data_IF_122867261936
#
_entry.id   IF_122867261936
#
_cell.length_a   1.000
_cell.length_b   1.000
_cell.length_c   1.000
_cell.angle_alpha   90.00
_cell.angle_beta   90.00
_cell.angle_gamma   90.00
#
_symmetry.space_group_name_H-M   'P 1'
#
loop_
_entity.id
_entity.type
_entity.pdbx_description
1 polymer ?
#
# COMPACT_ATOMS: atom_id res chain seq x y z
N UNK A 1 -6.08 2.52 4.60
CA UNK A 1 -6.38 3.64 3.69
C UNK A 1 -5.97 4.70 3.40
N UNK A 2 -5.98 5.74 4.38
CA UNK A 2 -5.20 6.89 4.20
C UNK A 2 -4.04 6.49 4.05
N UNK A 3 -2.84 6.26 4.66
CA UNK A 3 -1.35 5.43 4.01
C UNK A 3 -1.55 5.49 2.62
N UNK A 4 -1.81 5.05 1.91
CA UNK A 4 -2.02 4.88 0.14
C UNK A 4 -2.37 6.53 0.11
N UNK A 5 -3.65 6.97 0.24
CA UNK A 5 -4.12 8.01 -0.07
C UNK A 5 -2.99 9.37 -0.54
N UNK A 6 -2.41 9.41 0.64
CA UNK A 6 -1.46 10.38 1.21
C UNK A 6 -0.13 10.33 0.40
N UNK A 7 0.39 8.70 0.24
CA UNK A 7 1.32 8.69 -0.58
C UNK A 7 0.94 9.49 -1.98
N UNK A 8 -0.06 9.03 -2.75
CA UNK A 8 -0.06 9.46 -3.68
C UNK A 8 -0.53 10.65 -4.04
N UNK A 9 -1.20 11.24 -3.19
CA UNK A 9 -1.79 12.74 -3.56
C UNK A 9 -0.37 13.56 -3.13
N UNK A 10 0.54 13.36 -2.16
CA UNK A 10 1.73 13.66 -2.21
C UNK A 10 2.84 13.19 -3.13
N UNK A 11 2.76 12.54 -4.04
CA UNK A 11 3.81 12.18 -4.87
C UNK A 11 4.29 12.78 -5.80
N UNK A 12 3.52 14.52 -6.25
CA UNK A 12 3.66 15.45 -6.75
C UNK A 12 3.43 14.82 -8.74
N UNK A 13 2.70 13.73 -8.84
CA UNK A 13 2.32 13.39 -9.72
C UNK A 13 0.57 13.40 -9.85
N UNK A 14 0.08 14.18 -10.58
CA UNK A 14 -1.27 14.90 -10.75
C UNK A 14 -2.21 13.25 -11.03
N UNK A 15 -1.25 12.49 -11.90
CA UNK A 15 -2.42 11.33 -12.54
C UNK A 15 -2.38 10.10 -11.14
N UNK A 16 -1.21 9.77 -10.30
CA UNK A 16 -1.15 9.27 -9.54
C UNK A 16 -2.31 9.90 -7.98
N UNK A 17 -2.43 11.06 -7.85
CA UNK A 17 -3.22 11.61 -7.03
C UNK A 17 -4.07 11.52 -7.34
N UNK A 18 -4.96 11.42 -8.44
CA UNK A 18 -6.53 11.42 -9.21
C UNK A 18 -6.59 10.14 -8.73
N UNK A 19 -5.90 9.21 -8.76
CA UNK A 19 -6.47 7.96 -8.58
C UNK A 19 -6.13 7.15 -6.86
N UNK A 20 -6.08 8.09 -5.78
CA UNK A 20 -6.28 7.77 -4.75
C UNK A 20 -7.60 7.80 -3.74
N UNK A 21 -8.64 8.27 -4.55
CA UNK A 21 -10.19 7.89 -4.16
C UNK A 21 -10.55 6.70 -4.55
N UNK A 22 -10.31 5.99 -5.94
CA UNK A 22 -10.40 4.61 -6.58
C UNK A 22 -9.83 3.78 -5.80
N UNK A 23 -8.42 3.88 -5.62
CA UNK A 23 -7.49 2.69 -4.73
C UNK A 23 -7.92 2.71 -3.17
N UNK A 24 -8.49 3.89 -2.57
CA UNK A 24 -9.54 3.93 -1.51
C UNK A 24 -10.50 2.83 -1.48
N UNK A 25 -11.20 2.83 -2.27
CA UNK A 25 -12.71 2.25 -2.64
C UNK A 25 -12.20 0.98 -3.10
N UNK A 26 -11.10 0.53 -3.62
CA UNK A 26 -10.97 -1.04 -3.66
C UNK A 26 -10.34 -1.34 -2.21
N UNK A 27 -9.32 -1.04 -1.52
CA UNK A 27 -9.21 -1.40 -0.19
C UNK A 27 -9.94 -1.50 0.86
N UNK A 28 -11.21 -0.29 0.33
CA UNK A 28 -12.40 -0.76 1.46
C UNK A 28 -13.39 -1.63 0.95
N UNK A 29 -13.59 -1.84 -0.24
CA UNK A 29 -14.20 -2.92 -0.75
C UNK A 29 -13.69 -4.66 -0.38
N UNK A 30 -12.48 -4.50 -0.42
CA UNK A 30 -11.45 -5.77 0.28
C UNK A 30 -11.79 -6.11 1.91
N UNK A 31 -11.87 -5.25 2.36
CA UNK A 31 -12.24 -5.24 3.58
C UNK A 31 -14.05 -5.74 4.34
N UNK A 32 -14.54 -5.18 3.32
CA UNK A 32 -15.98 -5.50 3.61
C UNK A 32 -16.41 -6.74 3.20
N UNK A 33 -15.80 -6.81 1.94
CA UNK A 33 -16.50 -8.27 1.27
C UNK A 33 -15.44 -9.67 1.91
N UNK A 34 -14.86 -9.44 3.39
CA UNK A 34 -13.59 -10.42 3.88
C UNK A 34 -13.05 -10.91 3.54
N UNK A 35 -12.19 -10.02 2.37
CA UNK A 35 -11.03 -10.64 1.25
C UNK A 35 -9.66 -10.59 2.00
N UNK A 36 -9.81 -10.03 3.80
CA UNK A 36 -8.60 -9.81 4.06
C UNK A 36 -8.41 -10.94 5.57
N UNK A 37 -7.55 -11.52 5.57
CA UNK A 37 -7.58 -12.23 6.74
C UNK A 37 -8.04 -11.61 8.22
N UNK A 38 -8.72 -11.92 8.67
CA UNK A 38 -9.01 -11.15 10.51
C UNK A 38 -8.30 -10.98 11.12
N UNK A 39 -6.61 -11.37 10.82
CA UNK A 39 -5.77 -10.58 11.63
C UNK A 39 -4.97 -10.14 10.14
N UNK A 40 -4.12 -8.69 10.04
CA UNK A 40 -3.45 -8.41 9.44
C UNK A 40 -1.84 -9.67 9.61
N UNK A 41 -0.84 -10.10 8.69
CA UNK A 41 -0.01 -10.76 8.89
C UNK A 41 1.28 -9.19 9.53
N UNK A 42 1.77 -9.74 10.48
CA UNK A 42 3.02 -8.34 11.14
C UNK A 42 3.77 -8.15 10.46
N UNK A 43 4.24 -9.11 8.99
CA UNK A 43 4.97 -8.89 8.67
C UNK A 43 4.27 -7.28 7.20
N UNK A 44 2.69 -7.26 7.12
CA UNK A 44 2.40 -6.15 6.35
C UNK A 44 2.93 -5.21 6.99
N UNK A 45 2.16 -5.01 8.64
CA UNK A 45 2.33 -3.90 9.29
C UNK A 45 3.82 -3.15 9.38
N UNK A 46 5.21 -3.99 9.26
CA UNK A 46 6.23 -4.07 9.08
C UNK A 46 6.39 -3.27 7.74
N UNK A 47 5.85 -3.67 7.19
CA UNK A 47 6.02 -3.31 5.56
C UNK A 47 5.72 -1.91 5.34
N UNK A 48 4.88 -1.46 6.09
CA UNK A 48 3.98 -0.22 5.53
C UNK A 48 5.19 0.67 6.80
N UNK A 49 5.53 0.03 8.03
CA UNK A 49 6.37 0.81 8.74
C UNK A 49 7.54 1.25 8.01
N UNK A 50 8.37 0.28 7.06
CA UNK A 50 9.72 0.48 6.52
C UNK A 50 9.40 1.27 5.14
N UNK A 51 8.11 1.31 4.32
CA UNK A 51 8.13 2.46 3.33
C UNK A 51 7.64 3.72 4.03
N UNK A 52 7.36 3.83 5.51
CA UNK A 52 7.35 5.24 5.89
C UNK A 52 7.98 6.00 6.36
N UNK A 53 9.72 5.15 6.52
CA UNK A 53 10.90 5.35 7.18
C UNK A 53 11.52 5.69 5.99
N UNK A 54 11.63 5.19 5.30
CA UNK A 54 12.62 5.17 3.91
C UNK A 54 11.55 6.49 3.08
N UNK A 55 10.57 6.99 3.12
CA UNK A 55 10.26 7.80 2.88
C UNK A 55 10.36 9.25 3.08
N UNK A 56 10.33 9.11 4.89
CA UNK A 56 10.58 10.35 5.76
C UNK A 56 12.67 10.57 5.75
N UNK A 57 13.12 9.62 5.04
CA UNK A 57 14.92 9.57 5.20
C UNK A 57 14.93 9.83 3.62
N UNK A 58 14.50 10.32 3.16
CA UNK A 58 14.08 10.66 1.50
C UNK A 58 15.21 9.21 0.64
N UNK A 59 14.94 8.00 1.06
CA UNK A 59 15.76 7.05 0.31
C UNK A 59 14.22 6.18 -0.70
N UNK A 60 14.24 6.72 -1.92
CA UNK A 60 13.39 5.88 -2.82
C UNK A 60 13.58 4.57 -3.22
N UNK A 61 15.08 4.42 -2.54
CA UNK A 61 15.03 2.73 -3.77
C UNK A 61 14.45 1.60 -2.37
N UNK A 62 14.99 2.06 -1.10
CA UNK A 62 14.41 1.10 0.02
C UNK A 62 13.12 1.69 -0.01
N UNK A 63 11.96 2.84 -0.29
CA UNK A 63 10.72 3.10 -0.29
C UNK A 63 10.25 2.14 -1.75
N UNK A 64 10.72 2.17 -2.87
CA UNK A 64 9.87 1.46 -3.76
C UNK A 64 10.18 -0.10 -3.40
N UNK A 65 11.44 -0.48 -2.88
CA UNK A 65 11.48 -2.26 -2.64
C UNK A 65 10.41 -2.46 -0.98
N UNK A 66 10.23 -1.67 -0.43
CA UNK A 66 9.51 -2.42 0.60
C UNK A 66 7.80 -2.03 0.21
N UNK A 67 7.29 -1.02 -0.51
CA UNK A 67 6.10 -1.42 -1.62
C UNK A 67 5.70 -2.35 -2.17
N UNK A 68 7.23 -3.04 -2.40
CA UNK A 68 7.07 -4.06 -3.42
C UNK A 68 6.31 -5.04 -2.80
N UNK A 69 7.07 -4.99 -1.50
CA UNK A 69 6.60 -6.32 -0.46
C UNK A 69 5.27 -6.11 -0.08
N UNK A 70 4.85 -5.21 -0.10
CA UNK A 70 2.97 -4.80 0.44
C UNK A 70 2.35 -5.39 -0.61
N UNK A 71 2.33 -5.20 -2.12
CA UNK A 71 1.92 -5.27 -3.46
C UNK A 71 1.93 -6.50 -3.78
N UNK A 72 3.33 -7.37 -3.28
CA UNK A 72 3.80 -8.80 -3.76
C UNK A 72 2.87 -9.73 -2.78
N UNK A 73 2.35 -9.00 -1.30
CA UNK A 73 1.09 -9.57 -0.50
C UNK A 73 0.02 -9.89 -1.17
N UNK A 74 -0.33 -9.22 -1.82
CA UNK A 74 -1.47 -8.73 -2.59
C UNK A 74 -2.11 -9.91 -3.78
N UNK A 75 -0.51 -9.63 -4.64
CA UNK A 75 -0.34 -10.33 -5.62
C UNK A 75 -0.40 -11.68 -5.33
N UNK A 76 0.06 -12.51 -4.79
CA UNK A 76 -0.02 -14.37 -4.19
C UNK A 76 -1.29 -14.31 -3.47
N UNK A 77 -2.11 -13.33 -2.67
CA UNK A 77 -3.45 -13.86 -2.17
C UNK A 77 -4.37 -13.53 -2.94
N UNK A 78 -4.35 -12.76 -4.53
CA UNK A 78 -5.20 -13.13 -5.61
C UNK A 78 -4.95 -14.03 -6.58
N UNK A 79 -4.18 -14.87 -6.79
CA UNK A 79 -3.38 -16.08 -7.52
C UNK A 79 -2.94 -15.46 -7.93
N UNK A 80 -2.14 -14.34 -8.73
CA UNK A 80 -1.57 -13.61 -10.09
C UNK A 80 -0.34 -14.62 -10.39
N UNK A 81 -0.13 -15.71 -9.61
CA UNK A 81 1.31 -16.36 -9.99
C UNK A 81 1.18 -17.71 -9.48
#
# INVERSE_FOLDING_TARGET
MEFHTLILRESGNELFAALADTIATVLRGRVELGKYPMKPKPAALDAHDAVADAIAKGDPERARKAMFDIVDEVARALNFF
#
